data_IF_775117872597
#
_entry.id   IF_775117872597
#
_cell.length_a   1.000
_cell.length_b   1.000
_cell.length_c   1.000
_cell.angle_alpha   90.00
_cell.angle_beta   90.00
_cell.angle_gamma   90.00
#
_symmetry.space_group_name_H-M   'P 1'
#
loop_
_entity.id
_entity.type
_entity.pdbx_description
1 polymer ?
#
# COMPACT_ATOMS: atom_id res chain seq x y z
N UNK A 1 -6.99 -8.49 4.08
CA UNK A 1 -6.25 -7.78 4.98
C UNK A 1 -4.48 -7.99 4.47
N UNK A 2 -3.85 -6.97 4.82
CA UNK A 2 -2.50 -6.66 4.91
C UNK A 2 -2.07 -6.54 6.29
N UNK A 3 -1.16 -7.36 6.92
CA UNK A 3 -0.52 -7.13 8.32
C UNK A 3 -0.20 -5.93 8.72
N UNK A 4 -0.68 -5.65 10.26
CA UNK A 4 -0.32 -3.96 10.66
C UNK A 4 1.02 -3.77 10.47
N UNK A 5 1.99 -5.01 10.62
CA UNK A 5 3.34 -5.23 10.42
C UNK A 5 4.23 -4.43 9.35
N UNK A 6 3.55 -5.45 8.19
CA UNK A 6 3.95 -4.93 6.68
C UNK A 6 2.93 -3.53 6.22
N UNK A 7 2.09 -3.28 6.63
CA UNK A 7 1.95 -2.13 6.28
C UNK A 7 2.38 -1.00 6.60
N UNK A 8 3.07 -1.18 8.05
CA UNK A 8 3.61 -0.47 8.76
C UNK A 8 5.35 -0.18 8.29
N UNK A 9 6.00 -1.32 7.62
CA UNK A 9 7.26 -0.93 6.26
C UNK A 9 6.97 -0.99 4.65
N UNK A 10 5.50 -1.18 4.54
CA UNK A 10 5.75 -0.21 2.95
C UNK A 10 4.82 0.60 3.38
N UNK A 11 4.30 1.56 4.54
CA UNK A 11 3.91 2.79 4.73
C UNK A 11 5.16 3.78 3.82
N UNK A 12 4.96 4.77 2.90
CA UNK A 12 6.15 5.40 2.64
C UNK A 12 6.44 6.39 2.87
N UNK A 13 5.73 7.15 3.95
CA UNK A 13 5.81 8.63 4.66
C UNK A 13 5.42 8.49 6.15
N UNK A 14 4.73 9.73 6.54
CA UNK A 14 5.24 10.36 7.89
C UNK A 14 3.82 9.69 8.50
N UNK A 15 2.79 9.37 8.24
CA UNK A 15 1.62 8.72 9.38
C UNK A 15 1.12 9.93 9.89
N UNK A 16 1.21 11.48 9.11
CA UNK A 16 0.09 12.68 9.56
C UNK A 16 -0.81 12.16 8.50
N UNK A 17 -1.95 12.27 9.05
CA UNK A 17 -3.24 12.56 8.00
C UNK A 17 -3.42 12.98 6.86
N UNK A 18 -2.37 14.21 7.00
CA UNK A 18 -1.89 15.71 5.32
C UNK A 18 -0.87 14.95 4.61
N UNK A 19 -0.26 13.53 5.12
CA UNK A 19 1.31 13.51 4.17
C UNK A 19 0.92 13.10 2.63
N UNK A 20 -0.20 12.65 2.48
CA UNK A 20 -0.57 12.42 1.40
C UNK A 20 -0.41 13.31 0.53
N UNK A 21 -0.22 14.58 0.87
CA UNK A 21 -0.02 15.67 -0.10
C UNK A 21 1.91 15.57 -0.96
N UNK A 22 2.22 14.76 -0.20
CA UNK A 22 3.73 14.12 -0.56
C UNK A 22 3.61 13.18 -1.91
N UNK A 23 2.88 12.67 -1.65
CA UNK A 23 2.45 11.50 -2.60
C UNK A 23 2.52 12.03 -3.84
N UNK A 24 3.10 11.12 -5.32
CA UNK A 24 2.58 11.67 -6.52
C UNK A 24 1.75 11.16 -7.17
N UNK A 25 -0.07 12.23 -6.64
CA UNK A 25 -1.05 11.82 -7.20
C UNK A 25 -1.35 12.58 -8.69
N UNK A 26 -2.16 11.91 -9.37
CA UNK A 26 -3.48 13.18 -9.85
C UNK A 26 -4.30 14.06 -9.22
N UNK A 27 -4.99 14.40 -10.26
CA UNK A 27 -6.15 15.60 -9.60
C UNK A 27 -6.91 14.91 -8.74
N UNK A 28 -7.53 14.25 -9.61
CA UNK A 28 -9.11 13.81 -8.84
C UNK A 28 -8.79 12.56 -7.75
N UNK A 29 -7.44 12.26 -7.64
CA UNK A 29 -6.92 10.95 -6.59
C UNK A 29 -6.70 12.27 -5.32
N UNK A 30 -6.16 12.85 -5.98
CA UNK A 30 -5.60 14.16 -4.74
C UNK A 30 -7.09 15.12 -4.32
N UNK A 31 -8.07 14.94 -4.84
CA UNK A 31 -9.45 15.63 -4.50
C UNK A 31 -10.22 14.69 -3.94
N UNK A 32 -10.21 13.60 -4.21
CA UNK A 32 -10.64 12.78 -3.16
C UNK A 32 -10.05 12.32 -1.98
N UNK A 33 -9.00 12.44 -1.64
CA UNK A 33 -8.19 12.42 -0.46
C UNK A 33 -8.33 13.85 0.63
N UNK A 34 -8.74 14.63 -0.47
CA UNK A 34 -8.86 15.87 0.45
C UNK A 34 -9.91 15.76 1.26
N UNK A 35 -11.32 15.69 0.78
CA UNK A 35 -12.27 15.22 1.10
C UNK A 35 -12.67 14.33 2.07
N UNK A 36 -11.81 13.22 1.94
CA UNK A 36 -11.82 12.42 3.15
C UNK A 36 -11.25 12.72 4.39
N UNK A 37 -10.21 13.79 4.18
CA UNK A 37 -9.47 14.55 4.88
C UNK A 37 -10.45 15.02 5.82
N UNK A 38 -11.24 16.43 5.13
CA UNK A 38 -11.89 17.26 5.55
C UNK A 38 -13.38 16.48 6.55
N UNK A 39 -13.85 15.54 5.95
CA UNK A 39 -14.91 15.18 6.31
C UNK A 39 -14.94 13.62 6.85
N UNK A 40 -14.08 13.11 6.97
CA UNK A 40 -13.85 11.68 7.98
C UNK A 40 -13.88 10.54 7.26
N UNK A 41 -14.60 9.17 7.18
CA UNK A 41 -14.51 7.95 6.60
C UNK A 41 -15.91 8.48 5.67
N UNK A 42 -15.54 8.44 4.55
CA UNK A 42 -16.71 8.71 3.31
C UNK A 42 -16.92 7.34 2.49
N UNK A 43 -18.14 7.32 2.06
CA UNK A 43 -18.98 6.05 1.34
C UNK A 43 -18.59 6.71 -0.50
N UNK A 44 -17.94 6.06 -1.20
CA UNK A 44 -17.23 5.58 -2.84
C UNK A 44 -18.92 6.42 -3.30
N UNK A 45 -19.98 6.11 -2.94
CA UNK A 45 -21.34 7.15 -2.91
C UNK A 45 -21.02 8.25 -3.12
N UNK A 46 -21.11 8.88 -1.80
CA UNK A 46 -20.95 10.40 -1.49
C UNK A 46 -20.10 11.29 -1.84
N UNK A 47 -18.90 10.43 -2.48
CA UNK A 47 -17.10 10.97 -3.05
C UNK A 47 -17.78 10.63 -4.18
N UNK A 48 -18.33 9.90 -5.40
CA UNK A 48 -18.60 10.25 -6.74
C UNK A 48 -20.00 11.66 -6.88
N UNK A 49 -20.48 11.79 -6.13
CA UNK A 49 -21.79 12.94 -5.86
C UNK A 49 -20.87 14.16 -5.49
N UNK A 50 -20.34 14.53 -4.57
CA UNK A 50 -19.59 15.86 -3.81
C UNK A 50 -18.42 16.00 -5.01
N UNK A 51 -17.36 15.44 -5.99
CA UNK A 51 -16.76 15.47 -6.66
C UNK A 51 -17.26 15.76 -8.02
N UNK A 52 -18.61 15.52 -7.94
CA UNK A 52 -19.49 15.81 -9.55
C UNK A 52 -18.47 14.40 -10.61
N UNK A 53 -18.05 13.50 -10.18
CA UNK A 53 -17.45 12.27 -10.75
C UNK A 53 -18.54 11.50 -11.19
N UNK A 54 -19.40 11.35 -11.00
CA UNK A 54 -20.95 10.61 -12.02
C UNK A 54 -21.49 10.21 -13.26
N UNK A 55 -21.55 8.88 -14.22
CA UNK A 55 -22.10 8.50 -15.04
C UNK A 55 -20.77 7.75 -15.39
N UNK A 56 -20.74 7.17 -16.71
CA UNK A 56 -19.70 6.16 -17.14
C UNK A 56 -18.81 6.99 -17.03
N UNK A 57 -17.66 8.02 -17.81
CA UNK A 57 -16.62 8.88 -17.57
C UNK A 57 -16.46 9.12 -16.33
N UNK A 58 -17.11 9.34 -15.30
CA UNK A 58 -16.92 10.32 -13.88
C UNK A 58 -16.74 8.36 -13.03
N UNK A 59 -17.25 7.90 -13.39
CA UNK A 59 -16.73 6.16 -12.90
C UNK A 59 -15.53 5.87 -13.22
N UNK A 60 -15.26 6.15 -14.67
CA UNK A 60 -13.90 5.33 -15.19
C UNK A 60 -12.93 6.45 -14.56
N UNK A 61 -12.97 7.42 -14.31
CA UNK A 61 -11.67 8.28 -13.47
C UNK A 61 -11.96 7.90 -12.02
N UNK A 62 -13.14 7.79 -11.38
CA UNK A 62 -13.00 7.33 -10.18
C UNK A 62 -12.28 6.47 -9.47
N UNK A 63 -12.33 5.06 -10.50
CA UNK A 63 -11.77 3.96 -10.52
C UNK A 63 -10.81 3.97 -10.92
N UNK A 64 -9.95 4.56 -11.41
CA UNK A 64 -8.78 4.79 -11.78
C UNK A 64 -7.69 5.89 -10.49
N UNK A 65 -8.68 6.69 -9.98
CA UNK A 65 -8.27 7.50 -8.82
C UNK A 65 -8.20 7.02 -7.85
N UNK A 66 -9.11 6.25 -7.11
CA UNK A 66 -9.44 4.51 -6.12
C UNK A 66 -8.42 4.30 -6.53
N UNK A 67 -7.86 3.37 -7.76
CA UNK A 67 -6.79 2.56 -7.82
C UNK A 67 -5.08 2.78 -7.42
N UNK A 68 -5.35 3.90 -7.68
CA UNK A 68 -4.00 5.15 -7.48
C UNK A 68 -3.76 5.42 -6.17
N UNK A 69 -4.84 5.69 -5.39
CA UNK A 69 -4.79 5.57 -3.93
C UNK A 69 -4.11 4.49 -3.29
N UNK A 70 -4.50 3.55 -3.61
CA UNK A 70 -4.71 2.06 -2.83
C UNK A 70 -2.92 1.81 -2.91
N UNK A 71 -2.54 2.07 -4.39
CA UNK A 71 -0.91 1.99 -4.85
C UNK A 71 -0.50 2.92 -3.86
N UNK A 72 -0.41 4.06 -3.76
CA UNK A 72 0.33 4.82 -2.93
C UNK A 72 -0.40 4.68 -1.45
N UNK A 73 -0.90 3.55 -0.91
CA UNK A 73 -1.39 3.05 0.56
C UNK A 73 -2.40 4.18 0.78
N UNK A 74 -2.90 5.64 0.27
CA UNK A 74 -3.34 6.90 1.08
C UNK A 74 -4.60 6.58 1.56
N UNK A 75 -5.71 5.60 0.94
CA UNK A 75 -7.05 5.42 1.68
C UNK A 75 -6.94 3.73 1.54
N UNK A 76 -8.10 3.28 2.53
CA UNK A 76 -7.96 1.80 2.81
C UNK A 76 -9.91 1.91 3.10
N UNK A 77 -10.17 0.37 3.13
CA UNK A 77 -11.83 0.46 3.46
C UNK A 77 -11.50 0.56 4.75
N UNK A 78 -12.61 0.98 4.79
CA UNK A 78 -13.49 1.00 6.59
C UNK A 78 -14.95 0.54 7.13
N UNK A 79 -15.18 0.22 5.51
CA UNK A 79 -16.60 -0.38 6.13
C UNK A 79 -17.54 -0.25 4.83
N UNK A 80 -18.59 -0.31 4.99
CA UNK A 80 -19.50 -0.10 4.32
C UNK A 80 -20.96 0.72 4.36
N UNK A 81 -21.40 0.83 3.67
CA UNK A 81 -22.87 2.21 3.66
C UNK A 81 -23.35 1.50 2.81
N UNK A 82 -24.60 1.33 3.13
CA UNK A 82 -25.96 1.50 2.57
C UNK A 82 -26.72 2.16 2.03
N UNK A 83 -26.55 2.11 0.44
CA UNK A 83 -27.30 3.62 -0.30
C UNK A 83 -28.70 2.70 -0.83
N UNK A 84 -29.00 2.31 -0.23
CA UNK A 84 -30.68 1.82 -0.42
C UNK A 84 -30.53 0.78 -1.62
N UNK A 85 -31.34 0.11 -2.55
CA UNK A 85 -31.19 -1.03 -3.04
C UNK A 85 -30.05 -1.01 -4.12
N UNK A 86 -29.59 -2.14 -3.59
CA UNK A 86 -28.12 -2.40 -4.78
C UNK A 86 -26.89 -2.83 -3.49
N UNK A 87 -25.79 -3.34 -4.02
CA UNK A 87 -24.68 -3.20 -3.08
C UNK A 87 -24.13 -2.25 -2.45
N UNK A 88 -23.31 -2.34 -1.02
CA UNK A 88 -23.52 -1.36 -0.01
C UNK A 88 -22.02 -1.10 -0.85
N UNK A 89 -22.12 0.55 -0.39
CA UNK A 89 -20.88 1.39 -1.01
C UNK A 89 -19.34 1.33 -0.03
N UNK A 90 -18.64 1.10 -0.44
CA UNK A 90 -17.04 1.26 0.44
C UNK A 90 -17.17 2.39 0.87
N UNK A 91 -16.65 2.37 2.66
CA UNK A 91 -16.31 3.71 2.90
C UNK A 91 -14.40 3.86 3.23
N UNK A 92 -14.18 4.59 2.50
CA UNK A 92 -12.82 5.25 2.48
C UNK A 92 -12.55 6.15 3.84
N UNK A 93 -10.99 5.78 4.53
CA UNK A 93 -10.59 6.41 5.45
C UNK A 93 -9.23 6.57 4.98
N UNK A 94 -8.54 7.27 5.05
CA UNK A 94 -6.92 7.74 5.42
C UNK A 94 -6.45 7.02 6.22
N UNK A 95 -5.64 6.02 5.02
CA UNK A 95 -4.39 4.78 5.75
C UNK A 95 -3.59 5.69 6.84
N UNK A 96 -3.31 6.66 6.94
CA UNK A 96 -2.53 7.01 8.19
C UNK A 96 -3.15 7.56 9.36
N UNK A 97 -4.85 7.98 9.34
CA UNK A 97 -5.81 7.59 10.46
C UNK A 97 -6.10 6.48 10.94
N UNK A 98 -6.32 5.57 10.15
CA UNK A 98 -7.15 4.06 9.96
C UNK A 98 -6.13 3.46 11.19
N UNK A 99 -4.91 3.61 10.62
CA UNK A 99 -4.11 2.18 11.07
C UNK A 99 -2.86 3.25 11.89
N UNK A 100 -2.06 3.07 13.43
CA UNK A 100 -0.80 3.29 13.69
C UNK A 100 0.21 2.78 12.67
N UNK A 101 0.61 3.65 11.69
CA UNK A 101 1.53 3.55 10.61
C UNK A 101 2.69 4.24 11.57
N UNK A 102 3.97 3.55 11.76
CA UNK A 102 4.71 4.46 12.71
C UNK A 102 5.80 5.58 11.26
N UNK A 103 5.81 6.89 11.89
CA UNK A 103 6.38 7.68 11.26
C UNK A 103 8.46 7.29 11.03
N UNK A 104 9.00 6.46 12.09
CA UNK A 104 10.03 5.93 12.58
C UNK A 104 10.49 5.13 11.66
N UNK A 105 12.09 5.39 11.62
CA UNK A 105 12.92 4.21 10.79
C UNK A 105 13.45 4.61 9.60
N UNK A 106 14.73 4.24 8.65
CA UNK A 106 15.18 4.32 7.69
C UNK A 106 14.39 3.59 6.37
N UNK A 107 13.83 4.38 5.70
CA UNK A 107 13.10 4.07 4.62
C UNK A 107 13.84 2.37 4.01
N UNK A 108 15.14 2.45 3.58
CA UNK A 108 15.82 1.32 3.30
C UNK A 108 15.92 -0.03 4.58
N UNK A 109 15.46 0.07 6.06
CA UNK A 109 15.20 -0.69 6.93
C UNK A 109 14.33 -0.80 6.78
N UNK A 110 12.90 -0.41 6.53
CA UNK A 110 11.44 -1.29 6.38
C UNK A 110 11.28 -1.43 5.02
N UNK A 111 12.05 -1.33 3.71
CA UNK A 111 12.07 -1.98 2.83
C UNK A 111 12.39 -3.25 2.92
N UNK A 112 13.71 -3.33 3.50
CA UNK A 112 14.39 -4.69 4.10
C UNK A 112 13.65 -5.65 5.11
N UNK A 113 12.55 -5.12 5.95
CA UNK A 113 11.70 -5.69 7.15
C UNK A 113 11.01 -6.13 5.77
N UNK A 114 9.99 -5.81 4.78
CA UNK A 114 8.90 -6.16 4.33
C UNK A 114 9.31 -6.96 3.10
N UNK A 115 10.53 -6.91 2.60
CA UNK A 115 11.24 -8.04 1.79
C UNK A 115 11.59 -9.26 2.87
N UNK A 116 12.04 -9.36 3.73
CA UNK A 116 12.38 -9.90 4.85
C UNK A 116 10.44 -11.23 5.16
N UNK A 117 9.53 -10.48 5.42
CA UNK A 117 8.34 -10.50 5.81
C UNK A 117 8.47 -11.70 4.50
N UNK A 118 8.21 -10.96 3.19
CA UNK A 118 7.58 -11.52 2.27
C UNK A 118 8.48 -12.85 1.86
N UNK A 119 9.57 -13.02 1.65
CA UNK A 119 10.81 -14.03 1.98
C UNK A 119 10.26 -15.32 2.69
N UNK A 120 10.02 -14.89 3.67
CA UNK A 120 9.42 -15.62 4.73
C UNK A 120 8.47 -16.55 4.58
N UNK A 121 7.15 -15.57 4.29
CA UNK A 121 5.91 -15.89 3.83
C UNK A 121 6.46 -17.20 2.90
N UNK A 122 6.55 -16.68 1.78
CA UNK A 122 6.77 -17.18 0.72
C UNK A 122 7.79 -18.42 0.16
N UNK A 123 8.48 -18.57 0.98
CA UNK A 123 9.71 -19.43 1.00
C UNK A 123 10.67 -19.65 -0.36
N UNK A 124 10.15 -19.05 -1.42
CA UNK A 124 11.16 -18.75 -2.53
C UNK A 124 10.53 -17.59 -3.02
N UNK A 125 11.13 -16.51 -3.83
CA UNK A 125 10.63 -15.66 -4.39
C UNK A 125 12.01 -15.45 -5.51
N UNK A 126 11.56 -14.75 -6.77
CA UNK A 126 12.15 -13.65 -7.75
C UNK A 126 12.13 -12.23 -7.15
N UNK A 127 13.04 -11.34 -7.86
CA UNK A 127 13.01 -10.17 -7.51
C UNK A 127 11.40 -9.78 -8.29
N UNK A 128 10.87 -10.18 -9.24
CA UNK A 128 9.74 -10.05 -9.94
C UNK A 128 8.73 -9.92 -9.05
N UNK A 129 8.82 -10.85 -7.98
CA UNK A 129 7.40 -10.99 -7.80
C UNK A 129 7.32 -10.42 -6.07
N UNK A 130 8.35 -9.75 -5.71
CA UNK A 130 8.45 -8.72 -4.62
C UNK A 130 8.29 -7.29 -5.53
N UNK A 131 9.10 -7.38 -6.53
CA UNK A 131 8.60 -5.84 -7.12
C UNK A 131 6.96 -5.54 -7.75
N UNK A 132 6.09 -6.79 -7.85
CA UNK A 132 4.76 -6.97 -8.07
C UNK A 132 3.82 -6.81 -6.50
N UNK A 133 4.75 -7.31 -5.65
CA UNK A 133 3.14 -7.36 -4.31
C UNK A 133 3.64 -5.62 -4.15
N UNK A 134 4.63 -5.66 -3.64
CA UNK A 134 5.09 -4.36 -3.25
C UNK A 134 5.03 -2.47 -4.12
N UNK A 135 4.38 -3.14 -5.27
CA UNK A 135 4.95 -1.89 -6.62
C UNK A 135 5.75 -1.41 -6.82
N UNK A 136 7.02 -2.16 -6.49
CA UNK A 136 8.39 -1.65 -6.29
C UNK A 136 8.71 -1.72 -7.46
N UNK A 137 10.18 -1.11 -8.14
CA UNK A 137 11.00 -1.23 -9.24
C UNK A 137 11.60 -2.86 -8.87
N UNK A 138 12.02 -3.54 -10.07
CA UNK A 138 12.52 -4.78 -9.85
C UNK A 138 14.28 -4.68 -9.87
N UNK A 139 14.81 -3.24 -9.99
CA UNK A 139 15.74 -2.83 -9.52
C UNK A 139 16.02 -3.04 -7.56
N UNK A 140 14.63 -2.03 -7.30
CA UNK A 140 14.38 -1.74 -5.50
C UNK A 140 14.25 -3.17 -5.01
N UNK A 141 14.09 -3.91 -5.55
CA UNK A 141 13.03 -5.35 -5.14
C UNK A 141 14.58 -6.27 -5.25
N UNK A 142 15.16 -6.10 -6.41
CA UNK A 142 16.65 -6.33 -6.09
C UNK A 142 17.82 -6.15 -5.04
N UNK A 143 17.69 -4.97 -4.98
CA UNK A 143 18.77 -4.79 -4.09
C UNK A 143 18.12 -4.72 -2.51
N UNK A 144 16.93 -4.87 -2.20
CA UNK A 144 16.54 -5.94 -1.14
C UNK A 144 16.88 -7.04 -0.80
N UNK A 145 16.78 -7.83 -2.05
CA UNK A 145 16.87 -9.34 -1.96
C UNK A 145 18.27 -9.25 -1.42
N UNK A 146 19.89 -8.96 -2.46
CA UNK A 146 20.79 -9.23 -2.07
C UNK A 146 21.27 -8.41 -0.64
N UNK A 147 20.81 -7.27 -0.47
CA UNK A 147 21.08 -6.92 1.10
C UNK A 147 20.70 -8.50 2.32
N UNK A 148 19.58 -8.96 2.09
CA UNK A 148 19.19 -9.95 2.68
C UNK A 148 20.32 -10.86 2.70
N UNK A 149 20.85 -11.31 1.59
CA UNK A 149 21.78 -12.35 1.05
C UNK A 149 23.38 -11.75 1.49
N UNK A 150 23.77 -10.60 1.73
CA UNK A 150 24.45 -10.12 2.24
C UNK A 150 24.80 -9.94 4.28
N UNK A 151 23.36 -10.33 4.34
CA UNK A 151 23.57 -10.54 5.79
C UNK A 151 22.99 -11.82 6.36
N UNK A 152 23.34 -12.79 5.34
CA UNK A 152 23.19 -14.12 5.51
C UNK A 152 22.02 -14.98 6.26
N UNK A 153 21.22 -13.68 5.41
CA UNK A 153 19.32 -13.99 5.83
C UNK A 153 18.49 -14.88 5.14
N UNK A 154 19.35 -15.08 3.45
CA UNK A 154 18.92 -14.82 2.21
C UNK A 154 19.94 -15.99 1.62
N UNK A 155 19.81 -17.20 0.46
CA UNK A 155 20.78 -17.42 -0.27
C UNK A 155 19.85 -17.12 -1.45
N UNK A 156 20.94 -16.85 -2.49
CA UNK A 156 20.40 -16.64 -4.18
C UNK A 156 20.79 -17.66 -5.06
N UNK A 157 20.40 -18.22 -5.81
CA UNK A 157 21.17 -18.85 -7.18
C UNK A 157 20.01 -18.86 -7.83
N UNK A 158 20.79 -19.14 -9.25
CA UNK A 158 19.77 -18.77 -10.45
C UNK A 158 18.59 -17.45 -10.62
N UNK A 159 18.79 -16.36 -9.66
CA UNK A 159 17.81 -15.28 -9.48
C UNK A 159 17.03 -15.66 -8.55
N UNK A 160 16.99 -16.95 -7.89
CA UNK A 160 15.76 -17.56 -7.15
C UNK A 160 16.10 -17.03 -5.73
N UNK A 161 15.62 -16.13 -4.88
CA UNK A 161 16.18 -16.19 -3.31
C UNK A 161 15.46 -17.01 -2.67
N UNK A 162 15.69 -17.73 -1.50
CA UNK A 162 15.42 -18.39 -0.21
C UNK A 162 15.64 -18.21 1.16
N UNK A 163 15.17 -18.17 2.01
CA UNK A 163 15.39 -17.75 3.23
C UNK A 163 16.64 -18.46 4.33
N UNK A 164 17.70 -18.58 4.55
CA UNK A 164 18.65 -18.76 4.85
C UNK A 164 18.32 -20.26 6.00
N UNK A 165 18.67 -21.50 5.61
CA UNK A 165 18.45 -22.15 6.66
C UNK A 165 18.92 -21.88 7.90
N UNK A 166 17.81 -22.09 9.01
CA UNK A 166 18.74 -21.65 10.49
C UNK A 166 19.55 -22.72 10.69
N UNK A 167 20.73 -22.58 11.21
CA UNK A 167 21.31 -23.61 11.76
C UNK A 167 21.00 -23.94 12.99
N UNK A 168 20.07 -25.16 13.35
CA UNK A 168 19.65 -25.20 14.97
C UNK A 168 21.20 -25.38 15.35
N UNK A 169 21.52 -24.38 16.08
CA UNK A 169 22.42 -24.94 17.11
C UNK A 169 21.83 -25.82 18.58
#
# INVERSE_FOLDING_TARGET
MLSPALLADLYPRSGRPDDFTKAPLGEDARRIAEVVLLSGPTSTAALREELGLDGKKGQARFSRALAELGRHLVVTNFGVEDHGPGWPAAVLELTARAFAVPSSGRPGERRLAAARTFLQTTLSCRDADVARAFAWTRRDARAQLEDLVARDEATSEDGLYRPARRRRR
#
